data_IF_937646348495
#
_entry.id   IF_937646348495
#
_cell.length_a   1.000
_cell.length_b   1.000
_cell.length_c   1.000
_cell.angle_alpha   90.00
_cell.angle_beta   90.00
_cell.angle_gamma   90.00
#
_symmetry.space_group_name_H-M   'P 1'
#
loop_
_entity.id
_entity.type
_entity.pdbx_description
1 polymer ?
#
# COMPACT_ATOMS: atom_id res chain seq x y z
N UNK A 1 66.82 13.18 53.06
CA UNK A 1 67.56 14.25 53.82
C UNK A 1 68.43 15.22 52.14
N UNK A 2 67.95 16.01 51.23
CA UNK A 2 66.70 17.12 51.33
C UNK A 2 66.44 17.05 49.90
N UNK A 3 65.12 17.34 50.05
CA UNK A 3 64.34 18.54 49.72
C UNK A 3 64.85 19.57 49.33
N UNK A 4 64.55 20.28 48.31
CA UNK A 4 64.10 21.82 47.64
C UNK A 4 63.22 22.04 46.35
N UNK A 5 61.97 21.91 46.10
CA UNK A 5 61.35 22.87 46.29
C UNK A 5 61.26 24.19 45.13
N UNK A 6 61.03 24.16 44.17
CA UNK A 6 59.87 25.15 43.84
C UNK A 6 59.90 26.47 43.26
N UNK A 7 59.30 26.60 42.31
CA UNK A 7 58.49 27.69 41.66
C UNK A 7 59.08 28.57 40.14
N UNK A 8 57.90 27.84 39.24
CA UNK A 8 56.88 29.43 38.51
C UNK A 8 57.59 30.14 37.60
N UNK A 9 58.06 30.29 36.82
CA UNK A 9 57.04 31.31 35.65
C UNK A 9 57.39 31.90 34.21
N UNK A 10 56.81 31.52 33.34
CA UNK A 10 56.85 31.96 31.99
C UNK A 10 56.85 33.48 32.17
N UNK A 11 57.57 33.77 30.83
CA UNK A 11 57.30 34.55 29.69
C UNK A 11 57.88 34.94 28.46
N UNK A 12 57.52 34.53 27.24
CA UNK A 12 57.75 34.65 26.10
C UNK A 12 58.56 35.29 25.29
N UNK A 13 59.40 34.92 24.18
CA UNK A 13 59.38 35.63 22.95
C UNK A 13 59.89 34.67 21.74
N UNK A 14 59.03 34.36 20.68
CA UNK A 14 58.11 35.09 19.58
C UNK A 14 59.27 34.30 18.64
N UNK A 15 59.10 33.73 17.51
CA UNK A 15 59.48 33.72 16.25
C UNK A 15 60.20 32.54 15.63
N UNK A 16 59.87 31.21 15.64
CA UNK A 16 61.19 30.28 14.45
C UNK A 16 60.01 29.73 13.80
N UNK A 17 59.47 29.69 12.50
CA UNK A 17 58.78 28.89 11.83
C UNK A 17 59.57 28.26 10.43
N UNK A 18 60.43 27.31 10.20
CA UNK A 18 60.92 26.41 9.70
C UNK A 18 59.75 26.27 8.50
N UNK A 19 60.36 26.92 6.70
CA UNK A 19 59.07 26.49 5.95
C UNK A 19 59.72 25.38 5.15
N UNK A 20 58.92 24.21 6.05
CA UNK A 20 58.94 22.69 5.29
C UNK A 20 58.30 22.59 4.37
N UNK A 21 58.57 22.38 3.22
CA UNK A 21 58.51 22.35 1.89
C UNK A 21 57.47 20.64 1.67
N UNK A 22 55.97 21.04 1.21
CA UNK A 22 54.97 20.35 1.60
C UNK A 22 54.94 20.24 -0.15
N UNK A 23 54.98 19.22 -0.93
CA UNK A 23 54.73 18.64 -2.27
C UNK A 23 52.70 18.73 -2.60
N UNK A 24 52.55 19.57 -3.12
CA UNK A 24 51.41 20.03 -4.17
C UNK A 24 50.61 18.50 -4.30
N UNK A 25 50.16 17.91 -3.89
CA UNK A 25 49.03 16.84 -4.28
C UNK A 25 47.89 17.52 -4.59
N UNK A 26 48.29 17.54 -5.91
CA UNK A 26 47.08 17.76 -6.97
C UNK A 26 46.34 16.60 -6.75
N UNK A 27 44.87 16.66 -5.60
CA UNK A 27 43.70 16.09 -5.58
C UNK A 27 42.59 16.22 -6.81
N UNK A 28 42.84 15.39 -7.68
CA UNK A 28 41.69 15.21 -8.82
C UNK A 28 40.65 14.84 -8.36
N UNK A 29 40.10 15.70 -7.71
CA UNK A 29 38.62 15.65 -7.48
C UNK A 29 37.68 14.80 -8.65
N UNK A 30 37.44 14.13 -9.04
CA UNK A 30 36.50 13.61 -9.80
C UNK A 30 35.26 13.57 -8.84
N UNK A 31 34.58 14.81 -9.11
CA UNK A 31 33.14 14.50 -8.51
C UNK A 31 32.52 13.00 -9.05
N UNK A 32 32.03 12.25 -8.07
CA UNK A 32 31.42 11.34 -8.86
C UNK A 32 30.48 11.57 -9.37
N UNK A 33 29.84 12.06 -10.37
CA UNK A 33 28.75 12.70 -11.22
C UNK A 33 27.46 11.93 -11.00
N UNK A 34 27.92 10.67 -10.83
CA UNK A 34 27.25 9.37 -11.10
C UNK A 34 25.97 9.38 -9.77
N UNK A 35 26.07 10.27 -8.41
CA UNK A 35 25.61 10.04 -7.40
C UNK A 35 24.39 11.18 -7.40
N UNK A 36 24.76 12.56 -7.93
CA UNK A 36 24.15 13.30 -8.48
C UNK A 36 22.91 13.29 -9.55
N UNK A 37 23.13 12.34 -10.78
CA UNK A 37 22.67 11.79 -11.81
C UNK A 37 21.17 11.16 -11.41
N UNK A 38 21.63 10.22 -10.30
CA UNK A 38 20.77 9.00 -10.23
C UNK A 38 19.73 9.89 -9.06
N UNK A 39 20.12 10.64 -7.86
CA UNK A 39 19.31 11.71 -7.44
C UNK A 39 18.03 12.82 -7.56
N UNK A 40 18.87 13.48 -8.94
CA UNK A 40 17.94 14.12 -9.88
C UNK A 40 16.84 13.24 -10.25
N UNK A 41 17.46 12.24 -11.29
CA UNK A 41 16.00 11.01 -11.95
C UNK A 41 15.19 10.64 -10.53
N UNK A 42 15.79 9.93 -10.14
CA UNK A 42 14.89 9.54 -9.10
C UNK A 42 14.00 10.57 -8.54
N UNK A 43 14.21 11.89 -8.30
CA UNK A 43 13.43 13.44 -7.87
C UNK A 43 12.28 13.62 -9.30
N UNK A 44 13.31 13.58 -10.00
CA UNK A 44 11.48 13.15 -11.17
C UNK A 44 11.14 12.38 -11.82
N UNK A 45 11.57 11.61 -11.37
CA UNK A 45 10.48 9.94 -11.43
C UNK A 45 9.58 10.19 -10.70
N UNK A 46 9.73 10.56 -8.69
CA UNK A 46 8.45 11.27 -8.19
C UNK A 46 7.89 12.36 -8.26
N UNK A 47 8.00 13.21 -8.63
CA UNK A 47 6.91 14.10 -9.39
C UNK A 47 6.49 13.90 -10.12
N UNK A 48 6.90 13.47 -11.42
CA UNK A 48 6.09 12.90 -12.49
C UNK A 48 4.80 11.74 -11.87
N UNK A 49 5.05 10.87 -10.79
CA UNK A 49 4.11 9.73 -10.35
C UNK A 49 3.01 10.86 -9.42
N UNK A 50 3.44 11.84 -8.33
CA UNK A 50 2.81 12.18 -7.94
C UNK A 50 1.69 13.32 -8.50
N UNK A 51 2.29 14.01 -9.98
CA UNK A 51 1.90 14.64 -10.72
C UNK A 51 0.47 13.73 -11.67
N UNK A 52 0.67 12.45 -12.08
CA UNK A 52 0.05 11.52 -12.48
C UNK A 52 -1.11 11.24 -11.63
N UNK A 53 -0.63 11.20 -10.38
CA UNK A 53 -1.62 10.86 -9.36
C UNK A 53 -2.36 11.68 -8.89
N UNK A 54 -2.39 13.09 -9.41
CA UNK A 54 -3.10 14.13 -8.72
C UNK A 54 -4.04 14.32 -9.51
N UNK A 55 -3.66 14.69 -10.94
CA UNK A 55 -4.54 14.40 -12.63
C UNK A 55 -5.26 12.99 -12.60
N UNK A 56 -4.99 11.92 -12.09
CA UNK A 56 -6.33 10.72 -12.06
C UNK A 56 -7.88 11.00 -10.86
N UNK A 57 -6.86 11.28 -9.25
CA UNK A 57 -7.76 11.77 -8.26
C UNK A 57 -8.51 12.79 -8.36
N UNK A 58 -7.87 14.10 -9.00
CA UNK A 58 -8.80 15.32 -9.47
C UNK A 58 -9.92 14.61 -10.31
N UNK A 59 -10.09 13.84 -11.26
CA UNK A 59 -11.16 13.23 -11.89
C UNK A 59 -12.44 12.90 -10.56
N UNK A 60 -12.22 12.59 -9.92
CA UNK A 60 -13.32 12.36 -8.69
C UNK A 60 -13.68 13.59 -7.93
N UNK A 61 -13.03 14.70 -7.79
CA UNK A 61 -13.42 15.76 -7.12
C UNK A 61 -14.82 16.72 -7.71
N UNK A 62 -14.39 16.32 -8.98
CA UNK A 62 -15.57 16.91 -10.02
C UNK A 62 -16.86 16.66 -10.08
N UNK A 63 -17.49 15.55 -9.10
CA UNK A 63 -18.22 14.73 -8.67
C UNK A 63 -19.27 15.57 -7.79
N UNK A 64 -20.20 16.78 -8.07
CA UNK A 64 -21.12 17.29 -7.77
C UNK A 64 -22.33 15.78 -7.15
N UNK A 65 -22.82 15.45 -6.21
CA UNK A 65 -23.84 14.09 -6.14
C UNK A 65 -24.76 14.93 -7.43
N UNK A 66 -25.35 13.87 -8.05
CA UNK A 66 -26.14 13.95 -9.02
C UNK A 66 -27.64 13.48 -8.72
N UNK A 67 -28.24 14.60 -8.60
CA UNK A 67 -29.38 14.01 -8.98
C UNK A 67 -29.66 14.23 -10.44
N UNK A 68 -30.42 13.17 -10.57
CA UNK A 68 -31.12 12.70 -12.04
C UNK A 68 -30.44 12.66 -13.32
N UNK A 69 -29.71 11.92 -14.25
CA UNK A 69 -28.93 11.85 -14.91
C UNK A 69 -30.11 12.37 -15.96
N UNK A 70 -29.85 13.17 -17.31
CA UNK A 70 -29.94 13.06 -18.49
C UNK A 70 -29.32 12.31 -19.64
N UNK A 71 -29.91 11.22 -20.47
CA UNK A 71 -28.98 11.02 -21.04
C UNK A 71 -28.72 10.83 -22.69
N UNK A 72 -27.70 11.89 -22.66
CA UNK A 72 -27.03 11.78 -24.19
C UNK A 72 -25.19 12.30 -23.92
N UNK A 73 -24.69 11.63 -25.18
CA UNK A 73 -23.03 12.05 -24.82
C UNK A 73 -22.49 10.66 -23.76
N UNK A 74 -22.12 9.53 -24.22
CA UNK A 74 -20.88 9.20 -24.91
C UNK A 74 -20.76 7.18 -25.01
N UNK A 75 -21.28 7.15 -26.22
CA UNK A 75 -21.43 5.21 -25.83
C UNK A 75 -19.54 5.19 -26.21
N UNK A 76 -18.77 4.89 -24.74
CA UNK A 76 -17.81 3.80 -24.57
C UNK A 76 -18.45 3.01 -23.97
N UNK A 77 -18.40 1.63 -24.55
CA UNK A 77 -19.40 0.61 -23.85
C UNK A 77 -17.91 0.57 -22.40
N UNK A 78 -18.88 1.00 -20.91
CA UNK A 78 -18.03 0.95 -19.99
C UNK A 78 -17.93 -0.07 -19.18
N UNK A 79 -17.50 -1.42 -19.73
CA UNK A 79 -17.59 -2.82 -19.15
C UNK A 79 -16.93 -2.57 -18.02
N UNK A 80 -17.00 -1.53 -16.76
CA UNK A 80 -16.87 -1.22 -15.50
C UNK A 80 -17.96 -2.01 -14.96
N UNK A 81 -17.82 -2.76 -13.81
CA UNK A 81 -18.87 -3.42 -13.27
C UNK A 81 -19.25 -2.39 -11.83
N UNK A 82 -20.34 -2.44 -11.74
CA UNK A 82 -20.82 -1.46 -10.65
C UNK A 82 -20.30 -1.30 -9.24
N UNK A 83 -20.37 0.25 -8.73
CA UNK A 83 -19.45 0.35 -7.69
C UNK A 83 -20.52 -0.16 -6.38
N UNK A 84 -19.93 -1.09 -5.73
CA UNK A 84 -21.11 -1.14 -4.66
C UNK A 84 -20.79 -1.79 -3.40
N UNK A 85 -21.15 -0.63 -2.39
CA UNK A 85 -20.29 -0.72 -1.13
C UNK A 85 -21.04 -2.29 -0.05
N UNK A 86 -20.02 -2.81 0.62
CA UNK A 86 -20.63 -3.81 1.90
C UNK A 86 -20.14 -3.17 3.10
N UNK A 87 -20.52 -3.58 3.86
CA UNK A 87 -20.32 -3.29 5.34
C UNK A 87 -20.80 -4.57 6.14
N UNK A 88 -19.13 -4.91 7.22
CA UNK A 88 -19.97 -5.66 7.78
C UNK A 88 -18.40 -5.97 9.38
N UNK A 89 -19.01 -6.76 10.13
CA UNK A 89 -17.82 -6.55 11.28
C UNK A 89 -17.58 -8.36 11.46
N UNK A 90 -16.27 -8.42 11.96
CA UNK A 90 -15.80 -9.73 11.89
C UNK A 90 -15.40 -9.51 13.92
N UNK A 91 -15.18 -11.32 14.01
CA UNK A 91 -14.85 -11.03 15.30
C UNK A 91 -13.13 -11.61 15.53
N UNK A 92 -12.36 -11.23 15.76
CA UNK A 92 -11.27 -11.01 16.40
C UNK A 92 -10.99 -11.87 17.75
N UNK A 93 -10.30 -12.99 17.22
CA UNK A 93 -9.66 -13.60 19.12
C UNK A 93 -8.33 -13.39 19.09
N UNK A 94 -8.10 -12.74 20.08
CA UNK A 94 -6.72 -12.65 20.46
C UNK A 94 -6.96 -13.94 21.81
N UNK A 95 -5.47 -14.37 22.51
CA UNK A 95 -5.15 -15.00 23.41
C UNK A 95 -6.05 -14.60 24.17
N UNK A 96 -6.49 -13.60 24.89
CA UNK A 96 -6.91 -12.97 26.67
C UNK A 96 -8.16 -12.24 25.98
N UNK A 97 -7.87 -11.46 24.54
CA UNK A 97 -9.16 -10.83 24.51
C UNK A 97 -10.12 -11.48 23.35
N UNK A 98 -11.24 -11.04 23.29
CA UNK A 98 -11.86 -10.66 21.91
C UNK A 98 -12.57 -9.01 21.38
N UNK A 99 -12.20 -8.50 20.12
CA UNK A 99 -12.85 -7.47 19.40
C UNK A 99 -13.42 -7.56 18.16
N UNK A 100 -14.30 -7.15 18.06
CA UNK A 100 -14.93 -6.77 17.11
C UNK A 100 -14.47 -5.40 16.03
N UNK A 101 -13.99 -6.14 14.73
CA UNK A 101 -13.54 -5.47 13.51
C UNK A 101 -14.99 -4.84 12.82
N UNK A 102 -14.95 -3.76 12.41
CA UNK A 102 -16.03 -3.37 11.53
C UNK A 102 -15.05 -3.06 10.42
N UNK A 103 -15.67 -3.22 8.86
CA UNK A 103 -14.70 -3.42 7.92
C UNK A 103 -16.13 -2.99 6.87
N UNK A 104 -15.21 -2.71 5.53
CA UNK A 104 -15.75 -1.46 4.63
C UNK A 104 -15.17 -1.82 3.09
N UNK A 105 -16.22 -2.44 2.47
CA UNK A 105 -15.59 -2.90 1.26
C UNK A 105 -16.53 -3.20 0.21
N UNK A 106 -15.89 -2.56 -1.43
CA UNK A 106 -16.53 -2.84 -2.60
C UNK A 106 -16.77 -4.57 -3.08
N UNK A 107 -18.33 -4.58 -3.12
CA UNK A 107 -18.25 -5.66 -4.20
C UNK A 107 -17.10 -6.35 -4.57
N UNK A 108 -16.74 -7.61 -4.83
CA UNK A 108 -15.70 -8.13 -5.96
C UNK A 108 -15.83 -8.43 -7.57
N UNK A 109 -15.06 -7.95 -7.91
CA UNK A 109 -15.10 -7.04 -9.26
C UNK A 109 -13.63 -8.29 -10.20
N UNK A 110 -14.06 -8.33 -11.94
CA UNK A 110 -13.39 -9.51 -12.40
C UNK A 110 -11.86 -8.78 -12.42
N UNK A 111 -10.84 -9.79 -12.26
CA UNK A 111 -9.50 -9.64 -12.59
C UNK A 111 -9.37 -9.70 -14.37
N UNK A 112 -8.65 -8.08 -14.34
CA UNK A 112 -8.34 -8.27 -15.78
C UNK A 112 -6.51 -8.14 -15.86
N UNK A 113 -6.33 -8.91 -16.65
CA UNK A 113 -5.23 -9.24 -17.45
C UNK A 113 -4.80 -7.75 -17.98
N UNK A 114 -3.22 -8.26 -18.77
CA UNK A 114 -2.82 -6.29 -18.83
C UNK A 114 -3.00 -5.73 -20.01
N UNK A 115 -3.74 -7.19 -20.99
CA UNK A 115 -4.64 -6.28 -22.08
C UNK A 115 -6.26 -5.46 -21.76
N UNK A 116 -6.31 -5.21 -20.42
CA UNK A 116 -7.70 -4.59 -20.24
C UNK A 116 -8.12 -5.93 -20.13
N UNK A 117 -8.75 -6.38 -20.65
CA UNK A 117 -9.95 -7.92 -20.69
C UNK A 117 -9.47 -8.58 -19.62
N UNK A 118 -11.01 -9.37 -19.35
CA UNK A 118 -11.00 -10.10 -18.19
C UNK A 118 -10.71 -11.05 -18.43
N UNK A 119 -9.61 -11.47 -17.84
CA UNK A 119 -9.03 -12.87 -17.57
C UNK A 119 -9.84 -14.37 -17.59
N UNK A 120 -10.13 -15.09 -18.78
CA UNK A 120 -10.84 -16.28 -18.83
C UNK A 120 -10.67 -17.19 -18.14
N UNK A 121 -9.41 -17.57 -18.06
CA UNK A 121 -8.88 -18.45 -16.85
C UNK A 121 -8.94 -18.20 -15.37
N UNK A 122 -9.22 -17.17 -15.39
CA UNK A 122 -9.90 -16.83 -13.89
C UNK A 122 -11.48 -16.30 -13.70
N UNK A 123 -11.94 -15.73 -14.34
CA UNK A 123 -12.88 -15.47 -14.81
C UNK A 123 -14.45 -16.79 -14.21
N UNK A 124 -15.38 -16.24 -13.48
CA UNK A 124 -16.26 -16.80 -12.54
C UNK A 124 -15.62 -17.96 -11.23
N UNK A 125 -13.97 -17.83 -11.06
CA UNK A 125 -13.33 -18.67 -10.11
C UNK A 125 -13.32 -17.75 -9.56
N UNK A 126 -11.95 -16.69 -9.39
CA UNK A 126 -10.94 -15.97 -8.63
C UNK A 126 -11.97 -14.37 -9.12
N UNK A 127 -12.56 -13.57 -8.58
CA UNK A 127 -12.33 -11.61 -8.06
C UNK A 127 -11.78 -11.21 -7.07
N UNK A 128 -11.63 -9.89 -7.14
CA UNK A 128 -11.04 -9.02 -5.84
C UNK A 128 -11.81 -7.97 -5.92
N UNK A 129 -11.46 -7.77 -4.62
CA UNK A 129 -12.11 -6.16 -3.91
C UNK A 129 -11.33 -5.55 -3.25
N UNK A 130 -11.18 -4.22 -2.37
CA UNK A 130 -10.61 -3.63 -1.94
C UNK A 130 -11.33 -3.44 -0.65
N UNK A 131 -10.70 -3.80 0.76
CA UNK A 131 -11.68 -3.21 1.93
C UNK A 131 -10.99 -2.60 2.65
N UNK A 132 -11.58 -1.86 3.47
CA UNK A 132 -11.02 -1.18 4.55
C UNK A 132 -11.13 -1.36 5.68
N UNK A 133 -10.32 -2.23 6.59
CA UNK A 133 -10.46 -3.12 8.19
C UNK A 133 -9.10 -2.57 9.07
N UNK A 134 -9.45 -2.40 10.23
CA UNK A 134 -10.66 -2.22 10.46
C UNK A 134 -11.09 -0.88 11.00
N UNK A 135 -12.47 -0.47 10.30
CA UNK A 135 -12.34 0.76 10.29
C UNK A 135 -12.94 1.44 11.86
N UNK A 136 -13.44 0.59 12.46
CA UNK A 136 -13.79 0.77 14.09
C UNK A 136 -13.58 -0.62 14.36
N UNK A 137 -13.23 -0.62 15.55
CA UNK A 137 -12.51 -1.43 16.65
C UNK A 137 -13.75 -1.49 17.95
N UNK A 138 -14.66 -2.51 18.43
CA UNK A 138 -15.47 -2.16 19.48
C UNK A 138 -16.23 -0.79 19.21
N UNK A 139 -16.66 -0.62 17.99
CA UNK A 139 -17.66 0.55 17.98
C UNK A 139 -16.81 1.70 17.72
N UNK A 140 -15.45 1.52 18.21
CA UNK A 140 -14.73 3.57 18.08
C UNK A 140 -14.11 3.27 16.55
N UNK A 141 -13.47 4.56 16.50
CA UNK A 141 -12.96 4.58 15.43
C UNK A 141 -11.23 4.40 15.61
N UNK A 142 -11.01 3.39 14.61
CA UNK A 142 -9.74 2.89 14.99
C UNK A 142 -8.22 3.67 14.29
N UNK A 143 -7.25 3.60 15.30
CA UNK A 143 -6.08 4.43 14.52
C UNK A 143 -5.03 4.14 13.72
N UNK A 144 -5.74 1.94 13.41
CA UNK A 144 -4.94 1.69 12.30
C UNK A 144 -5.65 0.94 11.35
N UNK A 145 -6.84 1.67 10.73
CA UNK A 145 -7.40 1.69 9.82
C UNK A 145 -5.96 1.22 8.51
N UNK A 146 -6.63 0.26 7.64
CA UNK A 146 -5.62 0.12 6.32
C UNK A 146 -6.44 -0.34 4.98
N UNK A 147 -5.85 -0.09 4.12
CA UNK A 147 -6.28 -0.95 2.77
C UNK A 147 -5.82 -2.32 2.96
N UNK A 148 -6.86 -3.26 2.37
CA UNK A 148 -6.83 -4.60 1.92
C UNK A 148 -6.79 -4.93 0.52
N UNK A 149 -6.44 -5.69 -0.10
CA UNK A 149 -6.55 -6.17 -1.27
C UNK A 149 -7.18 -7.89 -0.90
N UNK A 150 -8.52 -7.80 -1.23
CA UNK A 150 -9.02 -9.00 -1.22
C UNK A 150 -8.97 -9.92 -2.41
N UNK A 151 -8.79 -11.54 -2.28
CA UNK A 151 -9.07 -11.58 -3.62
C UNK A 151 -9.58 -12.83 -3.57
N UNK A 152 -11.01 -13.06 -4.06
CA UNK A 152 -12.23 -14.63 -3.35
C UNK A 152 -12.46 -15.08 -4.56
N UNK A 153 -12.41 -15.94 -3.65
CA UNK A 153 -12.79 -17.43 -4.99
C UNK A 153 -14.24 -17.45 -4.82
N UNK A 154 -14.88 -18.16 -6.02
CA UNK A 154 -16.32 -18.38 -5.95
C UNK A 154 -16.85 -19.63 -5.11
N UNK A 155 -17.98 -19.73 -5.16
CA UNK A 155 -18.37 -21.26 -5.22
C UNK A 155 -18.71 -21.82 -5.69
N UNK A 156 -18.40 -21.72 -7.13
CA UNK A 156 -18.71 -22.22 -8.32
C UNK A 156 -17.71 -22.30 -9.13
N UNK A 157 -16.66 -23.13 -9.12
CA UNK A 157 -15.90 -23.20 -9.67
C UNK A 157 -14.08 -22.33 -9.51
N UNK A 158 -14.73 -21.97 -8.08
CA UNK A 158 -12.80 -20.90 -7.30
C UNK A 158 -12.38 -21.89 -6.41
N UNK A 159 -12.93 -23.05 -5.66
CA UNK A 159 -13.24 -23.75 -4.57
C UNK A 159 -11.86 -24.29 -4.25
N UNK A 160 -11.28 -24.85 -5.07
CA UNK A 160 -9.50 -24.96 -5.34
C UNK A 160 -8.68 -23.94 -5.15
N UNK A 161 -8.95 -22.75 -5.83
CA UNK A 161 -7.91 -21.70 -5.97
C UNK A 161 -7.81 -21.35 -3.99
N UNK A 162 -6.05 -20.79 -4.34
CA UNK A 162 -5.81 -19.99 -3.15
C UNK A 162 -4.64 -18.65 -3.61
N UNK A 163 -5.01 -17.33 -3.59
CA UNK A 163 -4.17 -16.75 -3.62
C UNK A 163 -3.25 -16.53 -2.65
N UNK A 164 -1.34 -16.95 -2.82
CA UNK A 164 -0.39 -17.44 -1.83
C UNK A 164 0.12 -16.10 -2.17
N UNK A 165 0.41 -14.94 -3.02
CA UNK A 165 1.25 -14.30 -2.87
C UNK A 165 0.66 -13.16 -4.14
N UNK A 166 1.00 -11.92 -3.71
CA UNK A 166 0.57 -10.68 -4.63
C UNK A 166 1.40 -9.55 -4.36
N UNK A 167 2.12 -8.97 -5.71
CA UNK A 167 3.16 -8.05 -5.46
C UNK A 167 2.91 -7.02 -6.97
N UNK A 168 3.00 -5.58 -6.60
CA UNK A 168 2.78 -4.31 -7.23
C UNK A 168 4.27 -4.24 -7.92
N UNK A 169 3.66 -4.11 -8.95
CA UNK A 169 5.02 -4.23 -10.19
C UNK A 169 5.96 -2.99 -10.23
N UNK A 170 4.82 -1.72 -9.91
CA UNK A 170 5.80 -0.80 -10.00
C UNK A 170 6.37 -0.03 -8.43
N UNK A 171 5.41 -0.18 -7.35
CA UNK A 171 6.20 -0.20 -6.56
C UNK A 171 6.88 -1.77 -5.44
N UNK A 172 7.39 -2.60 -5.92
CA UNK A 172 7.79 -3.84 -5.12
C UNK A 172 8.44 -3.91 -3.82
N UNK A 173 9.08 -2.96 -3.65
CA UNK A 173 9.43 -3.08 -2.02
C UNK A 173 8.49 -2.77 -1.11
N UNK A 174 7.03 -2.71 -1.30
CA UNK A 174 5.97 -2.72 -0.55
C UNK A 174 5.94 -4.19 -0.46
N UNK A 175 5.94 -5.41 0.60
CA UNK A 175 5.89 -6.04 0.55
C UNK A 175 4.41 -6.41 1.48
N UNK A 176 3.34 -7.08 0.61
CA UNK A 176 2.44 -7.71 1.01
C UNK A 176 1.77 -8.87 1.54
N UNK A 177 3.11 -9.69 1.50
CA UNK A 177 3.08 -11.33 1.93
C UNK A 177 3.33 -11.22 3.04
N UNK A 178 4.13 -10.41 3.79
CA UNK A 178 4.31 -10.77 4.92
C UNK A 178 3.08 -11.38 5.99
N UNK A 179 2.00 -10.18 5.87
CA UNK A 179 0.52 -10.47 6.81
C UNK A 179 0.89 -10.35 7.75
N UNK A 180 1.46 -9.62 8.84
CA UNK A 180 1.58 -10.31 9.83
C UNK A 180 1.81 -8.50 10.97
N UNK A 181 1.39 -8.74 12.14
CA UNK A 181 1.87 -7.17 12.60
C UNK A 181 2.88 -7.21 13.56
N UNK A 182 3.67 -5.62 13.62
CA UNK A 182 5.23 -5.87 13.99
C UNK A 182 4.45 -6.08 15.60
N UNK A 183 5.29 -6.58 16.50
CA UNK A 183 5.66 -6.55 17.89
C UNK A 183 4.53 -7.04 18.33
N UNK A 184 3.36 -8.11 18.23
CA UNK A 184 2.55 -9.15 18.21
C UNK A 184 2.54 -10.29 17.84
N UNK A 185 3.19 -10.73 17.22
CA UNK A 185 3.63 -11.99 16.00
C UNK A 185 3.17 -13.32 16.97
N UNK A 186 3.54 -13.23 18.31
CA UNK A 186 3.35 -14.60 19.31
C UNK A 186 2.06 -14.48 20.12
N UNK A 187 1.25 -13.56 19.65
CA UNK A 187 -0.45 -13.35 20.30
C UNK A 187 -1.45 -13.35 19.26
N UNK A 188 -1.05 -13.14 17.83
CA UNK A 188 -1.82 -13.44 16.84
C UNK A 188 -1.33 -13.15 15.38
N UNK A 189 -1.59 -14.70 14.86
CA UNK A 189 -1.85 -14.85 13.84
C UNK A 189 -2.37 -14.39 12.85
N UNK A 190 -2.59 -13.59 11.88
CA UNK A 190 -3.82 -13.43 10.78
C UNK A 190 -4.09 -15.05 9.34
N UNK A 191 -5.10 -14.29 9.55
CA UNK A 191 -5.89 -16.23 8.88
C UNK A 191 -5.14 -15.73 6.92
N UNK A 192 -4.46 -15.87 6.24
CA UNK A 192 -4.00 -16.13 5.21
C UNK A 192 -5.50 -16.26 4.24
N UNK A 193 -6.07 -16.83 4.86
CA UNK A 193 -7.01 -17.61 3.89
C UNK A 193 -8.60 -17.49 4.97
N UNK A 194 -9.22 -17.07 4.48
CA UNK A 194 -10.62 -17.06 5.42
C UNK A 194 -11.49 -17.09 4.87
N UNK A 195 -12.95 -17.87 5.10
CA UNK A 195 -14.24 -17.58 4.49
C UNK A 195 -14.60 -16.24 4.37
N UNK A 196 -15.41 -15.91 3.00
CA UNK A 196 -15.76 -14.75 2.25
C UNK A 196 -16.81 -14.14 3.06
N UNK A 197 -16.90 -13.11 3.65
CA UNK A 197 -18.15 -12.01 4.05
C UNK A 197 -19.03 -11.86 3.06
N UNK A 198 -18.66 -12.06 1.58
CA UNK A 198 -19.70 -11.76 0.75
C UNK A 198 -20.23 -13.21 0.18
N UNK A 199 -21.67 -13.01 -0.42
CA UNK A 199 -22.86 -13.68 -1.10
C UNK A 199 -21.98 -14.15 -2.46
N UNK A 200 -22.04 -15.36 -2.14
CA UNK A 200 -21.83 -16.38 -3.56
C UNK A 200 -20.27 -16.22 -3.68
N UNK A 201 -19.28 -16.33 -2.97
CA UNK A 201 -17.68 -16.68 -2.61
C UNK A 201 -17.39 -17.19 -1.60
N UNK A 202 -16.68 -18.24 -1.26
CA UNK A 202 -16.12 -18.89 -1.03
C UNK A 202 -15.00 -18.98 0.33
N UNK A 203 -13.53 -18.59 -0.05
CA UNK A 203 -12.84 -17.82 0.46
C UNK A 203 -12.35 -16.55 0.25
N UNK A 204 -11.36 -15.39 1.01
CA UNK A 204 -10.65 -15.09 0.53
C UNK A 204 -9.26 -14.91 1.05
N UNK A 205 -8.68 -14.29 0.00
CA UNK A 205 -7.16 -14.22 0.34
C UNK A 205 -6.98 -12.42 0.97
N UNK A 206 -6.87 -12.09 1.96
CA UNK A 206 -6.49 -11.01 2.42
C UNK A 206 -4.86 -10.63 1.99
N UNK A 207 -4.83 -9.24 1.46
CA UNK A 207 -3.01 -9.16 1.08
C UNK A 207 -3.12 -7.26 2.14
N UNK A 208 -1.95 -7.27 2.96
CA UNK A 208 -2.40 -6.00 3.75
C UNK A 208 -1.11 -5.46 4.03
N UNK A 209 -0.23 -4.30 4.64
CA UNK A 209 0.47 -3.40 5.31
C UNK A 209 0.74 -2.83 6.35
N UNK A 210 0.82 -3.63 7.70
CA UNK A 210 -0.05 -2.50 8.76
C UNK A 210 0.71 -1.03 9.24
N UNK A 211 0.17 -0.13 8.97
CA UNK A 211 0.70 1.18 9.78
C UNK A 211 1.54 1.84 8.21
N UNK A 212 1.65 1.21 7.84
CA UNK A 212 1.82 2.04 6.28
C UNK A 212 0.99 2.67 5.50
N UNK A 213 -0.11 3.05 6.04
CA UNK A 213 -0.76 3.99 5.00
C UNK A 213 -0.16 5.26 3.77
N UNK A 214 0.51 5.68 4.69
CA UNK A 214 1.75 7.35 3.96
C UNK A 214 2.29 6.53 2.45
N UNK A 215 2.37 5.17 2.45
CA UNK A 215 2.66 4.37 1.18
C UNK A 215 2.08 3.88 0.65
N UNK A 216 1.18 2.99 1.01
CA UNK A 216 0.03 1.68 0.57
C UNK A 216 -0.32 2.56 -0.03
N UNK A 217 -1.46 3.44 0.27
CA UNK A 217 -2.44 4.25 -0.19
C UNK A 217 -2.21 5.28 -1.87
N UNK A 218 -0.91 5.55 -1.91
CA UNK A 218 0.10 6.00 -2.98
C UNK A 218 -0.39 5.30 -3.95
N UNK A 219 0.61 3.88 -3.46
CA UNK A 219 0.82 2.56 -4.44
C UNK A 219 -0.58 2.28 -4.88
N UNK A 220 -1.43 1.83 -4.57
CA UNK A 220 -2.33 1.43 -4.38
C UNK A 220 -3.57 2.75 -5.29
N UNK A 221 -3.56 4.11 -5.03
CA UNK A 221 -4.05 4.85 -6.18
C UNK A 221 -3.36 5.73 -6.69
N UNK A 222 -1.76 5.18 -7.41
CA UNK A 222 -1.23 6.42 -8.56
C UNK A 222 -1.77 6.40 -9.84
N UNK A 223 -2.99 5.58 -10.32
CA UNK A 223 -3.34 5.39 -11.98
C UNK A 223 -4.58 4.50 -11.91
N UNK A 224 -5.98 5.01 -12.91
CA UNK A 224 -6.78 4.21 -12.94
C UNK A 224 -6.56 2.44 -12.29
N UNK A 225 -5.54 2.27 -13.48
CA UNK A 225 -5.11 1.14 -13.25
C UNK A 225 -3.41 0.86 -12.82
N UNK A 226 -3.35 -0.29 -11.71
CA UNK A 226 -1.82 -0.83 -11.29
C UNK A 226 -2.30 -2.13 -11.91
N UNK A 227 -0.38 -1.92 -12.20
CA UNK A 227 -0.12 -3.58 -12.64
C UNK A 227 0.03 -4.10 -11.39
N UNK A 228 -0.21 -5.73 -11.11
CA UNK A 228 0.59 -6.57 -10.24
C UNK A 228 1.05 -8.13 -10.51
N UNK A 229 1.38 -8.62 -9.84
CA UNK A 229 1.50 -10.24 -9.98
C UNK A 229 0.66 -10.68 -8.73
N UNK A 230 0.21 -11.99 -9.21
CA UNK A 230 -0.39 -12.49 -7.99
C UNK A 230 -0.06 -14.18 -8.61
N UNK A 231 0.15 -15.34 -7.67
CA UNK A 231 0.92 -16.42 -7.30
C UNK A 231 -0.54 -17.21 -7.05
N UNK A 232 -0.81 -17.94 -8.08
CA UNK A 232 -2.46 -18.58 -8.12
C UNK A 232 -1.88 -20.21 -7.17
N UNK A 233 -2.38 -21.06 -6.27
CA UNK A 233 -1.97 -22.08 -6.38
C UNK A 233 -3.61 -23.01 -6.18
N UNK A 234 -3.43 -23.93 -6.95
CA UNK A 234 -4.71 -25.35 -7.47
C UNK A 234 -4.35 -26.06 -6.62
N UNK A 235 -4.93 -26.17 -5.50
CA UNK A 235 -5.13 -27.52 -4.68
C UNK A 235 -5.17 -28.66 -5.12
N UNK A 236 -5.66 -29.33 -6.00
CA UNK A 236 -6.07 -30.42 -6.42
C UNK A 236 -5.34 -30.90 -7.49
N UNK A 237 -4.42 -29.99 -8.00
CA UNK A 237 -3.27 -30.37 -9.19
C UNK A 237 -1.97 -30.10 -8.36
N UNK A 238 -2.04 -29.48 -7.24
CA UNK A 238 -0.86 -29.03 -6.44
C UNK A 238 0.27 -28.35 -7.28
N UNK A 239 -0.58 -27.22 -7.94
CA UNK A 239 0.05 -26.45 -8.89
C UNK A 239 0.52 -24.80 -8.60
N UNK A 240 0.91 -24.43 -9.19
CA UNK A 240 1.16 -22.82 -8.67
C UNK A 240 1.37 -22.30 -10.12
N UNK A 241 0.30 -21.49 -10.33
CA UNK A 241 0.57 -20.04 -11.93
C UNK A 241 0.63 -18.96 -11.49
N UNK A 242 1.73 -17.79 -11.86
CA UNK A 242 1.75 -16.43 -11.80
C UNK A 242 1.06 -15.90 -12.72
N UNK A 243 0.55 -14.54 -12.45
CA UNK A 243 -0.91 -14.26 -13.42
C UNK A 243 0.01 -12.45 -13.01
N UNK A 244 0.11 -12.18 -14.20
CA UNK A 244 0.02 -10.65 -14.32
C UNK A 244 -1.01 -9.95 -14.90
N UNK A 245 -1.51 -8.93 -13.81
CA UNK A 245 -2.93 -8.83 -13.57
C UNK A 245 -2.97 -7.26 -13.62
N UNK A 246 -4.18 -6.82 -13.98
CA UNK A 246 -4.52 -4.96 -13.53
C UNK A 246 -5.18 -4.77 -12.75
N UNK A 247 -4.94 -4.18 -11.78
CA UNK A 247 -6.64 -3.73 -10.84
C UNK A 247 -7.01 -2.10 -10.95
N UNK A 248 -8.43 -2.15 -11.21
CA UNK A 248 -8.94 -0.75 -11.50
C UNK A 248 -9.07 -0.14 -10.13
N UNK A 249 -8.44 1.02 -9.94
CA UNK A 249 -7.91 1.48 -8.51
C UNK A 249 -9.56 2.36 -8.14
N UNK A 250 -10.03 2.71 -9.58
CA UNK A 250 -11.12 3.49 -8.91
C UNK A 250 -11.86 3.23 -8.04
N UNK A 251 -12.60 1.73 -7.64
CA UNK A 251 -12.96 1.36 -6.63
C UNK A 251 -12.63 1.57 -5.24
N UNK A 252 -11.15 1.79 -5.37
CA UNK A 252 -11.16 2.17 -4.12
C UNK A 252 -10.75 3.63 -3.28
N UNK A 253 -10.66 4.34 -4.38
CA UNK A 253 -10.42 5.88 -4.47
C UNK A 253 -12.36 6.27 -4.17
N UNK A 254 -13.25 5.42 -4.70
CA UNK A 254 -14.55 5.55 -4.29
C UNK A 254 -14.83 5.55 -3.03
N UNK A 255 -14.35 3.97 -2.51
CA UNK A 255 -14.40 3.18 -1.16
C UNK A 255 -13.73 4.53 -0.04
N UNK A 256 -12.64 5.04 -0.49
CA UNK A 256 -11.73 5.88 0.57
C UNK A 256 -12.50 6.85 0.60
N UNK A 257 -12.94 7.78 -0.22
CA UNK A 257 -13.66 8.93 -0.44
C UNK A 257 -15.44 8.77 0.57
N UNK A 258 -16.16 7.47 -0.08
CA UNK A 258 -16.92 7.63 0.42
C UNK A 258 -17.11 7.07 2.22
N UNK A 259 -16.03 6.49 2.83
CA UNK A 259 -15.84 6.31 4.02
C UNK A 259 -15.29 7.54 4.21
N UNK A 260 -14.81 8.67 4.43
CA UNK A 260 -14.13 9.86 4.72
C UNK A 260 -15.49 10.77 4.66
N UNK A 261 -16.67 10.36 3.58
CA UNK A 261 -17.71 11.60 3.93
C UNK A 261 -18.72 11.36 4.43
N UNK A 262 -18.79 10.00 4.87
CA UNK A 262 -19.74 8.88 5.77
C UNK A 262 -18.86 9.52 7.50
N UNK A 263 -17.45 9.67 7.64
CA UNK A 263 -17.45 9.40 8.77
C UNK A 263 -16.13 10.52 8.72
N UNK A 264 -16.42 11.92 8.86
CA UNK A 264 -15.22 12.83 8.49
C UNK A 264 -14.50 12.95 9.93
N UNK A 265 -14.96 12.56 11.17
CA UNK A 265 -13.78 12.26 12.34
C UNK A 265 -13.16 10.97 12.08
N UNK A 266 -12.99 10.13 11.23
CA UNK A 266 -11.56 8.95 11.04
C UNK A 266 -10.81 10.31 11.08
N UNK A 267 -10.70 11.36 10.28
CA UNK A 267 -9.44 11.84 10.24
C UNK A 267 -8.83 12.40 11.23
N UNK A 268 -9.29 12.48 12.63
CA UNK A 268 -8.68 13.10 13.35
C UNK A 268 -8.03 11.74 14.10
N UNK A 269 -8.70 10.35 13.77
CA UNK A 269 -7.97 9.21 14.60
C UNK A 269 -7.00 8.67 13.83
N UNK A 270 -6.85 8.50 12.53
CA UNK A 270 -6.45 7.86 11.60
C UNK A 270 -6.04 9.63 10.08
N UNK A 271 -4.89 10.08 10.71
CA UNK A 271 -5.09 11.39 9.98
C UNK A 271 -4.00 10.71 8.47
N UNK A 272 -3.05 9.58 8.81
CA UNK A 272 -2.81 8.86 7.42
C UNK A 272 -3.75 8.19 6.36
N UNK A 273 -4.90 7.83 6.59
CA UNK A 273 -6.32 7.74 6.07
C UNK A 273 -6.49 9.08 5.58
N UNK A 274 -6.09 8.82 4.48
CA UNK A 274 -6.67 9.75 3.20
C UNK A 274 -5.69 9.66 1.39
N UNK A 275 -6.33 9.91 0.75
CA UNK A 275 -6.11 10.12 -0.77
C UNK A 275 -5.48 11.06 -0.93
#
# INVERSE_FOLDING_TARGET
>A
MEQFMDKFKEKYFMDMKILLLVPTAIFCMQCNNKGAQNLNYNQDESKRRTIKRNNYLSKFNHTKPKGFESPSNTLKQNTQEPYVMLEGTKKISLIITTKYATWIKNKAISIKGLDGKIMSTLENKLKYSYSISPVKLNGYFNTKIMPIVLFETTKNGGEDLEVISFNLTDTPHLDFNTRRYPGIEGIYKPATTEPSGESGYFHANPFWIPYNNKEVIPALTQAQYIKAKIKVKYKASNTIKEYHILLDTSYLVKLIQDILNRHPDITKTAPNFKL
#
